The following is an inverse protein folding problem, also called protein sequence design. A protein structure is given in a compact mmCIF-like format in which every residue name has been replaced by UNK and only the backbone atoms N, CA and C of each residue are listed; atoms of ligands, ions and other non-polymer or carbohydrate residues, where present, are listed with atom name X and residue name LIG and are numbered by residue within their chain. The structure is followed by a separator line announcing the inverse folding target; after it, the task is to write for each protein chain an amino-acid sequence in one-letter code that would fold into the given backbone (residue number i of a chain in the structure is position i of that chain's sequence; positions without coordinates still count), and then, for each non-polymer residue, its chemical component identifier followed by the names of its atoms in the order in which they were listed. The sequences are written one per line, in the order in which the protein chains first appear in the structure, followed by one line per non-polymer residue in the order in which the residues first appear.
data_IF_806647578763
#
_entry.id   IF_806647578763
#
_cell.length_a   1.000
_cell.length_b   1.000
_cell.length_c   1.000
_cell.angle_alpha   90.00
_cell.angle_beta   90.00
_cell.angle_gamma   90.00
#
_symmetry.space_group_name_H-M   'P 1'
#
loop_
_entity.id
_entity.type
_entity.pdbx_description
1 polymer ?
#
# COMPACT_ATOMS: atom_id res chain seq x y z
N UNK A 1 9.92 20.30 -17.20
CA UNK A 1 8.57 20.28 -17.83
C UNK A 1 8.54 18.62 -18.14
N UNK A 2 7.45 18.02 -17.57
CA UNK A 2 7.41 17.03 -17.93
C UNK A 2 7.01 16.41 -19.86
N UNK A 3 7.69 15.72 -20.34
CA UNK A 3 7.85 15.60 -21.90
C UNK A 3 6.46 15.34 -22.44
N UNK A 4 5.46 16.01 -23.17
CA UNK A 4 4.19 14.70 -23.27
C UNK A 4 4.58 13.78 -24.02
N UNK A 5 3.45 13.15 -23.76
CA UNK A 5 3.62 11.42 -24.39
C UNK A 5 3.10 11.76 -25.48
N UNK A 6 3.38 10.91 -26.73
CA UNK A 6 2.76 9.92 -27.83
C UNK A 6 1.30 9.58 -27.34
N UNK A 7 0.57 10.28 -28.12
CA UNK A 7 -1.15 10.23 -28.20
C UNK A 7 -1.30 8.02 -28.27
N UNK A 8 -0.52 7.44 -29.52
CA UNK A 8 -0.50 5.89 -28.97
C UNK A 8 0.11 5.23 -27.62
N UNK A 9 1.28 6.26 -27.16
CA UNK A 9 1.36 5.41 -25.69
C UNK A 9 0.01 5.85 -24.43
N UNK A 10 -0.68 6.80 -24.78
CA UNK A 10 -2.07 7.03 -24.05
C UNK A 10 -3.09 5.92 -24.14
N UNK A 11 -3.07 5.87 -25.60
CA UNK A 11 -4.21 4.90 -25.98
C UNK A 11 -3.75 3.15 -25.34
N UNK A 12 -2.27 2.90 -25.23
CA UNK A 12 -1.42 1.29 -24.73
C UNK A 12 -2.19 2.03 -23.52
N UNK A 13 -1.56 2.88 -22.86
CA UNK A 13 -2.08 2.45 -21.18
C UNK A 13 -3.12 2.62 -20.34
N UNK A 14 -3.73 3.05 -21.23
CA UNK A 14 -5.88 3.58 -20.94
C UNK A 14 -5.94 1.86 -21.28
N UNK A 15 -5.64 1.31 -22.60
CA UNK A 15 -6.21 0.09 -22.74
C UNK A 15 -5.85 -1.07 -21.67
N UNK A 16 -4.74 -0.98 -21.15
CA UNK A 16 -3.71 -1.95 -20.06
C UNK A 16 -4.64 -1.64 -18.79
N UNK A 17 -4.90 -0.69 -18.49
CA UNK A 17 -5.46 0.00 -17.01
C UNK A 17 -6.78 -0.89 -17.46
N UNK A 18 -7.72 -0.63 -18.44
CA UNK A 18 -9.31 -1.14 -18.48
C UNK A 18 -8.64 -3.12 -18.64
N UNK A 19 -7.86 -3.06 -18.89
CA UNK A 19 -7.69 -4.94 -19.10
C UNK A 19 -7.38 -5.41 -17.73
N UNK A 20 -6.37 -4.52 -16.72
CA UNK A 20 -5.38 -5.09 -15.95
C UNK A 20 -6.28 -4.68 -14.53
N UNK A 21 -7.13 -3.98 -14.19
CA UNK A 21 -8.23 -3.04 -13.21
C UNK A 21 -9.43 -3.68 -13.43
N UNK A 22 -9.20 -5.28 -12.86
CA UNK A 22 -10.61 -5.93 -12.51
C UNK A 22 -10.61 -6.86 -11.45
N UNK A 23 -11.69 -7.49 -11.15
CA UNK A 23 -11.92 -8.03 -10.01
C UNK A 23 -11.07 -9.41 -9.50
N UNK A 24 -10.62 -9.61 -11.08
CA UNK A 24 -9.46 -10.79 -10.97
C UNK A 24 -8.48 -10.09 -10.61
N UNK A 25 -8.22 -9.07 -10.66
CA UNK A 25 -6.72 -8.92 -10.16
C UNK A 25 -6.26 -9.16 -8.28
N UNK A 26 -7.23 -9.45 -7.73
CA UNK A 26 -7.58 -9.18 -6.53
C UNK A 26 -6.95 -10.87 -6.38
N UNK A 27 -6.91 -11.91 -6.83
CA UNK A 27 -7.10 -12.85 -6.69
C UNK A 27 -5.29 -13.15 -6.78
N UNK A 28 -4.89 -13.79 -5.62
CA UNK A 28 -3.02 -13.84 -5.36
C UNK A 28 -2.47 -12.35 -5.16
N UNK A 29 -3.22 -11.09 -5.15
CA UNK A 29 -2.69 -9.65 -4.67
C UNK A 29 -2.75 -9.63 -3.32
N UNK A 30 -1.90 -9.27 -2.61
CA UNK A 30 -2.49 -8.73 -0.68
C UNK A 30 -3.78 -7.96 -0.45
N UNK A 31 -3.98 -7.52 -1.59
CA UNK A 31 -5.26 -6.52 -1.80
C UNK A 31 -6.39 -7.48 -0.80
N UNK A 32 -6.31 -8.63 -1.44
CA UNK A 32 -7.50 -9.97 -1.16
C UNK A 32 -7.75 -9.96 -0.02
N UNK A 33 -6.64 -9.75 1.35
CA UNK A 33 -7.00 -10.13 2.74
C UNK A 33 -8.73 -9.24 3.01
N UNK A 34 -8.33 -7.70 2.66
CA UNK A 34 -9.34 -6.70 3.08
C UNK A 34 -10.54 -6.95 2.75
N UNK A 35 -10.97 -7.59 1.75
CA UNK A 35 -11.92 -8.44 1.23
C UNK A 35 -12.47 -9.60 1.67
N UNK A 36 -11.59 -10.17 2.86
CA UNK A 36 -12.28 -11.18 3.47
C UNK A 36 -12.27 -10.82 4.54
N UNK A 37 -12.65 -9.18 5.17
CA UNK A 37 -13.26 -9.13 6.63
C UNK A 37 -14.12 -8.07 5.94
N UNK A 38 -15.07 -7.57 7.27
CA UNK A 38 -16.24 -7.04 7.09
C UNK A 38 -15.76 -5.43 8.22
N UNK A 39 -16.68 -4.53 7.85
CA UNK A 39 -16.13 -3.34 8.74
C UNK A 39 -15.32 -2.78 8.85
N UNK A 40 -15.73 -1.18 8.49
CA UNK A 40 -14.71 -0.11 7.69
C UNK A 40 -13.02 -0.09 8.21
N UNK A 41 -13.60 0.09 9.92
CA UNK A 41 -12.24 -0.11 11.02
C UNK A 41 -11.09 -1.53 10.45
N UNK A 42 -11.97 -2.88 10.69
CA UNK A 42 -11.08 -4.34 10.07
C UNK A 42 -10.95 -4.18 9.14
N UNK A 43 -11.65 -4.12 7.68
CA UNK A 43 -10.78 -3.64 6.09
C UNK A 43 -9.53 -2.96 6.50
N UNK A 44 -9.69 -2.08 6.53
CA UNK A 44 -8.43 -0.69 7.25
C UNK A 44 -7.28 -1.67 7.72
N UNK A 45 -7.46 -1.96 9.20
CA UNK A 45 -6.62 -2.48 9.69
C UNK A 45 -6.38 -3.92 8.98
N UNK A 46 -6.96 -4.77 8.35
CA UNK A 46 -6.48 -6.02 7.73
C UNK A 46 -5.68 -5.67 6.00
N UNK A 47 -6.18 -4.84 5.35
CA UNK A 47 -4.80 -3.87 4.55
C UNK A 47 -3.79 -3.14 5.32
N UNK A 48 -3.73 -2.60 6.48
CA UNK A 48 -2.83 -2.38 6.95
C UNK A 48 -1.51 -3.82 7.57
N UNK A 49 -2.28 -4.55 7.96
CA UNK A 49 -1.38 -5.60 8.21
C UNK A 49 -0.83 -6.34 6.68
N UNK A 50 -1.34 -6.45 5.67
CA UNK A 50 -1.16 -7.11 4.53
C UNK A 50 0.18 -6.83 4.05
N UNK A 51 -0.12 -4.66 3.96
CA UNK A 51 1.11 -4.33 3.02
C UNK A 51 2.06 -4.94 3.55
N UNK A 52 2.05 -4.78 5.08
CA UNK A 52 3.40 -4.94 6.04
C UNK A 52 4.23 -6.03 5.75
N UNK A 53 3.43 -7.23 5.12
CA UNK A 53 4.52 -8.62 5.09
C UNK A 53 4.26 -8.64 3.64
N UNK A 54 4.04 -7.31 2.52
CA UNK A 54 3.47 -8.00 0.89
C UNK A 54 5.22 -7.61 0.34
N UNK A 55 6.25 -8.15 0.76
CA UNK A 55 7.22 -8.68 -0.18
C UNK A 55 7.90 -9.66 -0.11
N UNK A 56 8.86 -9.86 -1.20
CA UNK A 56 9.23 -11.24 -1.62
C UNK A 56 8.31 -12.23 -2.35
N UNK A 57 8.75 -14.12 -1.92
CA UNK A 57 7.98 -14.32 -2.55
C UNK A 57 6.23 -14.13 -2.36
N UNK A 58 5.31 -14.39 -3.74
CA UNK A 58 3.85 -14.47 -3.19
C UNK A 58 3.43 -14.96 -2.49
N UNK A 59 3.78 -16.41 -2.93
CA UNK A 59 3.26 -17.65 -1.83
C UNK A 59 3.43 -17.60 -0.07
N UNK A 60 4.66 -16.71 0.06
CA UNK A 60 5.21 -17.07 1.55
C UNK A 60 4.16 -15.88 2.25
N UNK A 61 4.29 -14.63 1.03
CA UNK A 61 3.34 -13.65 2.48
C UNK A 61 2.27 -13.58 2.04
N UNK A 62 1.42 -14.45 1.50
CA UNK A 62 -0.21 -15.00 1.49
C UNK A 62 -0.09 -15.80 2.40
N UNK A 63 0.52 -16.75 2.57
CA UNK A 63 0.68 -17.54 3.35
C UNK A 63 0.91 -17.02 5.09
N UNK A 64 1.58 -16.26 5.18
CA UNK A 64 1.80 -15.45 6.47
C UNK A 64 0.73 -14.56 6.56
N UNK A 65 0.35 -13.95 5.48
CA UNK A 65 -1.18 -12.93 5.96
C UNK A 65 -2.11 -13.95 6.50
N UNK A 66 -2.09 -14.92 5.61
CA UNK A 66 -3.39 -15.35 5.95
C UNK A 66 -3.67 -16.27 7.38
N UNK A 67 -2.71 -16.59 7.84
CA UNK A 67 -1.86 -17.44 9.75
C UNK A 67 -2.43 -15.58 10.63
N UNK A 68 -2.48 -14.48 9.77
CA UNK A 68 -2.22 -13.19 10.76
C UNK A 68 -4.32 -12.94 10.88
N UNK A 69 -4.81 -13.39 9.39
CA UNK A 69 -6.08 -13.61 9.77
C UNK A 69 -6.90 -14.57 10.64
N UNK A 70 -6.55 -15.62 10.14
CA UNK A 70 -6.85 -16.79 11.10
C UNK A 70 -6.84 -16.74 12.39
N UNK A 71 -5.40 -15.97 12.90
CA UNK A 71 -4.90 -15.74 14.42
C UNK A 71 -6.00 -14.52 14.65
N UNK A 72 -6.54 -13.61 14.02
CA UNK A 72 -7.46 -12.96 14.35
C UNK A 72 -8.99 -13.27 14.38
N UNK A 73 -9.29 -13.94 13.85
CA UNK A 73 -10.68 -14.87 14.13
C UNK A 73 -11.13 -13.89 12.94
N UNK A 74 -10.80 -13.35 12.25
CA UNK A 74 -11.77 -12.26 11.02
C UNK A 74 -11.34 -11.04 11.69
N UNK A 75 -11.06 -10.49 12.67
CA UNK A 75 -11.50 -9.12 13.44
C UNK A 75 -9.95 -8.69 13.67
N UNK A 76 -9.21 -8.26 12.62
CA UNK A 76 -7.78 -7.62 12.78
C UNK A 76 -7.96 -6.32 13.35
N UNK A 77 -8.86 -5.76 13.35
CA UNK A 77 -9.20 -4.64 13.91
C UNK A 77 -9.29 -4.49 15.49
N UNK A 78 -9.94 -5.24 16.01
CA UNK A 78 -10.31 -5.94 17.73
C UNK A 78 -9.03 -6.97 17.92
N UNK A 79 -8.26 -7.52 17.60
CA UNK A 79 -7.32 -8.44 17.60
C UNK A 79 -6.32 -7.40 18.35
N UNK A 80 -5.75 -6.43 17.42
CA UNK A 80 -4.50 -5.35 17.41
C UNK A 80 -5.21 -4.75 18.95
N UNK A 81 -6.40 -4.22 18.53
CA UNK A 81 -6.69 -3.16 19.90
C UNK A 81 -6.96 -3.61 21.18
N UNK A 82 -7.10 -4.99 21.39
CA UNK A 82 -7.41 -5.96 22.77
C UNK A 82 -5.46 -6.20 23.19
N UNK A 83 -5.04 -6.19 22.02
CA UNK A 83 -3.58 -7.00 21.85
C UNK A 83 -3.04 -8.33 22.05
N UNK A 84 -4.26 -9.26 21.83
CA UNK A 84 -4.35 -10.43 21.50
C UNK A 84 -3.09 -11.37 20.56
N UNK A 85 -2.56 -10.47 19.59
CA UNK A 85 -1.44 -10.62 18.78
C UNK A 85 -0.18 -10.78 19.84
N UNK A 86 -0.12 -10.80 20.92
CA UNK A 86 1.05 -10.87 21.82
C UNK A 86 1.39 -12.33 21.72
N UNK A 87 0.34 -13.00 21.82
CA UNK A 87 0.65 -14.68 22.15
C UNK A 87 0.93 -15.11 20.66
N UNK A 88 0.73 -14.73 19.58
CA UNK A 88 1.12 -15.29 18.48
C UNK A 88 2.29 -14.62 18.13
N UNK A 89 2.58 -13.19 18.38
CA UNK A 89 3.76 -12.78 17.97
C UNK A 89 4.72 -12.63 19.07
N UNK A 90 5.23 -13.82 19.93
CA UNK A 90 5.89 -12.88 21.35
C UNK A 90 7.14 -12.10 20.79
N UNK A 91 7.63 -11.22 21.79
CA UNK A 91 9.09 -10.69 21.85
C UNK A 91 10.03 -11.21 21.92
N UNK A 92 10.72 -11.66 20.52
CA UNK A 92 11.88 -12.38 20.56
C UNK A 92 12.36 -12.45 19.55
N UNK A 93 14.15 -13.14 19.47
CA UNK A 93 14.41 -12.87 18.09
C UNK A 93 14.08 -13.62 16.70
N UNK A 94 13.18 -14.89 17.37
CA UNK A 94 12.43 -15.74 16.53
C UNK A 94 12.23 -15.18 14.72
N UNK A 95 12.80 -15.77 13.84
CA UNK A 95 11.90 -15.40 12.26
C UNK A 95 10.79 -15.16 12.50
N UNK A 96 10.31 -14.22 12.08
CA UNK A 96 8.32 -13.82 12.10
C UNK A 96 7.88 -14.39 10.77
N UNK A 97 9.16 -13.43 9.59
CA UNK A 97 8.97 -12.95 8.07
C UNK A 97 10.49 -13.16 7.35
N UNK A 98 10.94 -13.44 6.66
CA UNK A 98 12.22 -12.96 6.12
C UNK A 98 13.37 -12.44 6.83
N UNK A 99 13.32 -11.11 6.45
CA UNK A 99 13.93 -9.87 7.04
C UNK A 99 13.28 -9.52 8.76
N UNK A 100 12.06 -10.26 9.58
CA UNK A 100 11.61 -9.57 10.64
C UNK A 100 11.88 -10.69 11.21
N UNK A 101 11.50 -10.18 12.59
CA UNK A 101 12.08 -10.81 13.14
C UNK A 101 10.84 -10.71 14.39
N UNK A 102 9.87 -11.21 15.65
CA UNK A 102 8.84 -11.52 15.79
C UNK A 102 9.02 -10.09 17.16
N UNK A 103 10.12 -9.50 17.52
CA UNK A 103 10.40 -8.65 17.94
C UNK A 103 9.97 -6.86 17.36
N UNK A 104 10.43 -7.28 15.99
CA UNK A 104 9.97 -5.77 15.14
C UNK A 104 8.81 -6.34 14.61
N UNK A 105 8.01 -7.11 14.12
CA UNK A 105 6.78 -7.58 14.53
C UNK A 105 5.57 -6.97 15.58
N UNK A 106 5.95 -7.72 16.27
CA UNK A 106 4.98 -7.33 18.06
C UNK A 106 5.58 -5.64 17.94
N UNK A 107 6.86 -5.36 18.04
CA UNK A 107 6.68 -3.34 18.25
C UNK A 107 5.98 -2.95 17.05
N UNK A 108 5.60 -3.06 15.69
CA UNK A 108 4.74 -3.08 14.77
C UNK A 108 3.09 -2.94 15.03
N UNK A 109 3.04 -4.00 15.59
CA UNK A 109 1.53 -4.16 16.17
C UNK A 109 0.92 -3.47 17.52
N UNK A 110 2.13 -3.29 18.19
CA UNK A 110 2.28 -2.17 19.67
C UNK A 110 1.94 -0.68 19.19
N UNK A 111 2.61 -0.62 17.97
CA UNK A 111 2.29 0.86 17.55
C UNK A 111 1.06 1.14 16.93
N UNK A 112 0.70 0.08 16.09
CA UNK A 112 -0.40 0.50 15.65
C UNK A 112 -1.75 -0.35 16.96
N UNK A 113 -1.53 -0.78 17.62
CA UNK A 113 -2.59 -1.08 19.15
C UNK A 113 -2.98 0.74 19.52
N UNK A 114 -1.22 1.60 19.79
CA UNK A 114 -1.65 2.39 20.42
C UNK A 114 -2.12 3.91 19.55
N UNK A 115 -1.80 3.71 17.93
CA UNK A 115 -2.94 4.29 17.03
C UNK A 115 -4.43 4.42 17.46
N UNK A 116 -4.48 2.87 17.06
CA UNK A 116 -6.15 2.91 17.73
C UNK A 116 -6.57 3.24 18.88
N UNK A 117 -5.82 3.00 19.79
CA UNK A 117 -6.31 3.28 20.83
C UNK A 117 -6.55 5.09 21.53
N UNK A 118 -5.52 5.71 20.52
CA UNK A 118 -5.55 6.79 20.96
C UNK A 118 -6.50 8.03 19.73
N UNK A 119 -6.72 7.33 18.76
CA UNK A 119 -7.41 7.75 17.29
C UNK A 119 -8.54 7.19 17.12
N UNK A 120 -9.07 6.05 17.43
CA UNK A 120 -10.03 5.25 17.11
C UNK A 120 -9.66 4.02 16.18
N UNK A 121 -9.48 4.85 14.58
CA UNK A 121 -8.77 4.64 13.65
C UNK A 121 -8.08 5.00 12.58
N UNK A 122 -7.44 4.54 11.96
CA UNK A 122 -5.89 4.84 11.25
C UNK A 122 -6.63 6.24 10.48
N UNK A 123 -7.71 5.93 9.93
CA UNK A 123 -8.60 6.97 8.95
C UNK A 123 -8.81 8.08 9.69
N UNK A 124 -9.13 8.29 11.08
CA UNK A 124 -9.63 9.20 12.17
C UNK A 124 -8.11 9.95 12.52
N UNK A 125 -7.26 9.19 12.30
CA UNK A 125 -5.65 9.61 12.51
C UNK A 125 -5.55 10.29 11.55
N UNK A 126 -5.56 10.09 9.90
CA UNK A 126 -5.09 10.82 8.77
C UNK A 126 -5.84 11.64 8.35
N UNK A 127 -7.50 11.67 8.97
CA UNK A 127 -8.59 12.63 8.09
C UNK A 127 -8.11 14.22 9.34
N UNK A 128 -7.37 13.86 9.87
CA UNK A 128 -6.51 15.01 11.12
C UNK A 128 -5.55 15.81 10.91
N UNK A 129 -4.33 15.05 9.94
CA UNK A 129 -3.46 15.12 9.85
C UNK A 129 -2.95 15.33 8.44
N UNK A 130 -3.60 15.07 7.81
CA UNK A 130 -3.17 15.13 6.57
C UNK A 130 -4.33 15.26 4.97
N UNK A 131 -4.02 15.96 3.82
CA UNK A 131 -5.08 16.64 2.99
C UNK A 131 -4.33 15.90 1.57
N UNK A 132 -3.55 15.40 1.52
CA UNK A 132 -3.52 13.94 0.54
C UNK A 132 -2.22 13.03 0.75
N UNK A 133 -1.72 12.54 0.25
CA UNK A 133 -0.77 11.28 0.19
C UNK A 133 0.42 11.52 0.47
N UNK A 134 1.53 12.02 0.49
CA UNK A 134 2.82 12.60 0.99
C UNK A 134 2.01 12.75 2.21
N UNK A 135 1.12 13.93 2.93
CA UNK A 135 1.21 14.56 4.01
C UNK A 135 0.69 12.44 5.00
N UNK A 136 -0.10 12.17 4.30
CA UNK A 136 -0.03 11.00 4.98
C UNK A 136 0.72 10.29 4.98
N UNK A 137 1.75 9.76 4.08
CA UNK A 137 2.80 9.05 4.65
C UNK A 137 3.87 9.25 5.34
N UNK A 138 3.93 10.71 5.39
CA UNK A 138 4.81 11.37 6.26
C UNK A 138 4.05 11.43 7.79
N UNK A 139 2.62 11.45 7.64
CA UNK A 139 2.15 11.39 9.11
C UNK A 139 2.28 9.60 9.86
N UNK A 140 2.57 9.09 8.59
CA UNK A 140 2.60 7.49 9.39
C UNK A 140 3.83 7.12 9.98
N UNK A 141 4.89 7.77 8.45
CA UNK A 141 6.46 7.36 8.94
C UNK A 141 6.67 7.87 10.68
N UNK A 142 6.33 8.98 10.63
CA UNK A 142 6.94 10.04 12.22
C UNK A 142 6.00 9.17 12.92
N UNK A 143 4.41 8.43 12.83
CA UNK A 143 4.06 7.86 14.08
C UNK A 143 4.61 6.39 14.51
N UNK A 144 5.08 5.92 13.72
CA UNK A 144 5.40 4.50 13.99
C UNK A 144 6.95 4.54 14.36
N UNK A 145 7.89 5.43 13.55
CA UNK A 145 9.15 5.51 14.06
C UNK A 145 9.50 6.40 15.81
N UNK A 146 8.76 7.10 15.70
CA UNK A 146 7.99 8.00 17.39
C UNK A 146 7.80 6.71 18.36
N UNK A 147 7.16 5.87 17.88
CA UNK A 147 6.20 5.04 18.73
C UNK A 147 7.11 3.42 18.54
N UNK A 148 8.34 3.87 18.11
CA UNK A 148 9.24 2.34 18.46
C UNK A 148 9.20 1.05 17.20
N UNK A 149 8.18 1.52 16.17
CA UNK A 149 8.29 0.53 15.22
C UNK A 149 9.36 0.89 13.74
N UNK A 150 10.36 -0.02 13.91
CA UNK A 150 11.52 0.16 13.08
C UNK A 150 11.43 -0.78 12.15
N UNK A 151 12.22 -0.75 10.19
CA UNK A 151 12.48 -1.89 9.71
C UNK A 151 10.96 -2.24 9.18
N UNK A 152 9.78 -1.84 9.93
CA UNK A 152 8.48 -2.50 8.50
C UNK A 152 7.97 -1.54 7.80
N UNK A 153 7.88 -0.15 9.06
CA UNK A 153 7.13 1.30 8.10
C UNK A 153 8.64 2.34 8.09
N UNK A 154 8.92 2.77 6.96
CA UNK A 154 10.03 3.48 6.45
C UNK A 154 10.08 4.17 7.59
N UNK A 155 11.28 5.22 8.29
CA UNK A 155 11.44 6.37 9.13
C UNK A 155 11.17 7.27 8.83
N UNK A 156 11.14 7.94 7.44
CA UNK A 156 10.25 8.81 6.59
C UNK A 156 9.86 8.58 5.42
N UNK A 157 9.41 9.89 4.33
CA UNK A 157 9.05 9.49 3.49
C UNK A 157 10.38 10.05 2.56
N UNK A 158 11.44 10.01 2.87
CA UNK A 158 12.70 9.68 1.61
C UNK A 158 12.77 8.79 0.54
N UNK A 159 12.32 7.78 1.57
CA UNK A 159 12.19 6.38 0.14
C UNK A 159 11.21 6.28 -0.34
N UNK A 160 11.04 5.21 -1.34
CA UNK A 160 9.91 5.31 -2.62
C UNK A 160 8.35 4.68 -1.53
N UNK A 161 8.39 4.82 -0.81
CA UNK A 161 7.74 4.04 0.35
C UNK A 161 6.85 3.54 0.24
N UNK A 162 6.92 2.20 -1.17
CA UNK A 162 6.07 1.82 -1.62
C UNK A 162 4.82 0.91 -1.36
N UNK A 163 5.16 0.62 -0.20
CA UNK A 163 3.89 -0.32 0.64
C UNK A 163 2.99 0.62 0.76
N UNK A 164 3.50 2.21 1.68
CA UNK A 164 2.35 2.49 1.87
C UNK A 164 1.46 3.39 1.18
N UNK A 165 2.48 3.82 -0.56
CA UNK A 165 1.76 4.13 -1.55
C UNK A 165 0.44 3.36 -2.06
N UNK A 166 0.75 1.90 -2.39
CA UNK A 166 -0.07 0.81 -2.10
C UNK A 166 -1.66 0.90 -1.54
N UNK A 167 -0.65 0.86 -0.26
CA UNK A 167 -1.94 0.74 0.83
C UNK A 167 -3.08 1.90 0.92
N UNK A 168 -2.21 3.13 0.66
CA UNK A 168 -2.99 4.39 0.46
C UNK A 168 -3.42 4.50 -0.88
N UNK A 169 -3.83 3.81 -2.20
CA UNK A 169 -4.19 3.48 -2.88
C UNK A 169 -5.62 2.51 -3.10
N UNK A 170 -5.45 1.24 -1.76
CA UNK A 170 -6.48 0.82 -1.31
C UNK A 170 -7.26 1.72 -0.82
N UNK A 171 -7.09 2.45 -0.19
CA UNK A 171 -7.78 3.03 1.18
C UNK A 171 -8.59 4.52 0.18
N UNK A 172 -7.62 5.28 -0.69
CA UNK A 172 -8.37 6.10 -0.97
C UNK A 172 -9.18 6.05 -2.77
N UNK A 173 -8.66 5.16 -3.60
CA UNK A 173 -9.44 5.50 -4.72
C UNK A 173 -11.32 4.32 -4.42
N UNK A 174 -11.84 5.28 -4.86
CA UNK A 174 -13.58 5.06 -4.99
C UNK A 174 -13.77 4.38 -6.14
N UNK A 175 -14.47 3.93 -6.77
CA UNK A 175 -15.21 3.44 -7.83
C UNK A 175 -14.68 2.10 -8.34
N UNK A 176 -13.55 1.64 -7.90
CA UNK A 176 -12.47 0.42 -8.39
C UNK A 176 -13.11 -0.74 -8.11
N UNK A 177 -12.80 -1.76 -8.86
CA UNK A 177 -13.44 -2.95 -8.59
C UNK A 177 -12.18 -3.59 -7.73
N UNK A 178 -11.35 -3.00 -6.89
CA UNK A 178 -10.12 -3.76 -6.50
C UNK A 178 -9.85 -3.07 -5.15
N UNK A 179 -10.06 -1.75 -5.30
CA UNK A 179 -9.65 -0.73 -4.41
C UNK A 179 -10.65 -0.10 -3.41
N UNK A 180 -11.32 -0.47 -1.51
CA UNK A 180 -12.20 0.07 -0.89
C UNK A 180 -12.17 1.32 -1.33
N UNK A 181 -11.30 2.48 -1.14
CA UNK A 181 -11.81 4.28 -1.48
C UNK A 181 -12.03 4.13 -0.09
N UNK A 182 -12.26 3.48 1.23
CA UNK A 182 -12.49 4.43 2.10
C UNK A 182 -11.97 5.44 2.78
N UNK A 183 -10.98 5.89 2.48
CA UNK A 183 -10.77 7.28 2.86
C UNK A 183 -10.76 8.68 1.15
N UNK A 184 -11.47 8.32 0.75
CA UNK A 184 -11.86 9.00 -0.74
C UNK A 184 -11.99 10.46 -0.71
N UNK A 185 -12.95 10.46 0.91
CA UNK A 185 -13.68 11.86 1.32
C UNK A 185 -12.39 12.47 1.61
N UNK A 186 -11.04 12.56 1.79
CA UNK A 186 -9.94 13.12 2.45
C UNK A 186 -9.03 13.08 2.26
N UNK A 187 -8.69 12.03 1.37
CA UNK A 187 -7.31 12.12 0.47
C UNK A 187 -7.70 11.86 -1.03
N UNK A 188 -7.64 13.04 -1.85
CA UNK A 188 -8.20 13.13 -3.37
C UNK A 188 -6.78 12.16 -3.93
N UNK A 189 -7.63 11.18 -4.85
CA UNK A 189 -6.93 10.03 -6.03
C UNK A 189 -5.78 10.78 -5.99
N UNK A 190 -6.53 11.50 -6.88
CA UNK A 190 -4.95 12.76 -7.92
C UNK A 190 -3.91 12.43 -7.20
N UNK A 191 -3.86 12.51 -6.05
CA UNK A 191 -2.19 13.23 -5.18
C UNK A 191 -1.45 11.99 -4.51
N UNK A 192 -2.22 10.71 -4.82
CA UNK A 192 -1.43 9.33 -4.88
C UNK A 192 -0.63 8.95 -5.53
N UNK A 193 0.34 8.49 -5.13
CA UNK A 193 2.09 8.45 -5.52
C UNK A 193 1.76 7.05 -5.78
N UNK A 194 2.69 6.75 -6.98
CA UNK A 194 2.88 5.65 -7.81
C UNK A 194 3.73 4.49 -7.02
N UNK A 195 3.22 3.41 -6.32
CA UNK A 195 4.20 2.55 -5.87
C UNK A 195 5.52 1.93 -6.88
N UNK A 196 6.36 2.41 -6.64
CA UNK A 196 7.78 2.04 -7.49
C UNK A 196 7.80 0.15 -6.92
N UNK A 197 7.26 -0.49 -8.18
CA UNK A 197 7.44 -1.78 -7.61
C UNK A 197 8.72 -2.32 -8.74
N UNK A 198 9.00 -3.42 -9.16
CA UNK A 198 10.12 -3.39 -9.81
C UNK A 198 9.27 -3.76 -11.20
N UNK A 199 8.33 -4.53 -11.29
CA UNK A 199 7.61 -4.61 -12.80
C UNK A 199 6.90 -2.86 -13.17
N UNK A 200 6.85 -2.18 -12.23
CA UNK A 200 6.37 -0.66 -12.42
C UNK A 200 7.64 -0.31 -12.90
N UNK A 201 9.02 -0.61 -12.14
CA UNK A 201 10.05 0.34 -12.42
C UNK A 201 10.47 -0.40 -14.59
N UNK A 202 10.49 -1.29 -14.31
CA UNK A 202 10.67 -2.10 -15.61
C UNK A 202 9.83 -1.91 -16.80
N UNK A 203 8.32 -1.75 -16.31
CA UNK A 203 7.45 -1.32 -17.77
C UNK A 203 7.77 0.58 -18.44
N UNK A 204 7.62 1.31 -16.70
CA UNK A 204 8.12 2.39 -17.04
C UNK A 204 9.08 3.09 -17.95
N UNK A 205 10.29 2.40 -17.61
CA UNK A 205 11.65 2.46 -19.02
C UNK A 205 11.49 2.18 -20.08
N UNK A 206 10.58 0.42 -20.18
CA UNK A 206 10.27 0.35 -22.01
C UNK A 206 9.57 1.23 -22.14
N UNK A 207 8.55 1.89 -21.61
CA UNK A 207 7.56 2.58 -22.87
C UNK A 207 7.95 4.41 -22.23
N UNK A 208 9.46 4.35 -22.15
CA UNK A 208 10.06 5.77 -22.11
C UNK A 208 9.74 6.46 -20.87
N UNK A 209 9.06 6.13 -20.00
CA UNK A 209 8.06 7.33 -19.17
C UNK A 209 9.04 7.55 -17.79
N UNK A 210 10.50 6.63 -17.04
CA UNK A 210 11.57 6.73 -17.04
C UNK A 210 12.78 6.52 -17.26
N UNK A 211 13.67 7.11 -17.22
CA UNK A 211 15.30 7.52 -18.23
C UNK A 211 16.32 6.27 -17.37
N UNK A 212 15.59 5.40 -16.31
CA UNK A 212 16.84 4.77 -15.31
C UNK A 212 15.94 3.95 -14.30
N UNK A 213 15.90 3.00 -13.95
CA UNK A 213 15.97 1.68 -12.81
C UNK A 213 15.62 2.60 -11.31
N UNK A 214 16.28 3.84 -10.86
CA UNK A 214 16.23 4.37 -9.87
C UNK A 214 14.92 4.58 -9.22
N UNK A 215 14.53 3.99 -7.77
CA UNK A 215 13.39 3.67 -7.19
C UNK A 215 13.75 4.97 -5.89
N UNK A 216 12.97 6.19 -6.33
CA UNK A 216 12.90 6.91 -5.43
C UNK A 216 11.69 7.67 -4.96
N UNK A 217 11.59 8.22 -3.70
CA UNK A 217 10.16 9.57 -3.73
C UNK A 217 10.24 10.31 -4.93
N UNK A 218 11.02 10.79 -5.48
CA UNK A 218 11.20 11.84 -6.25
C UNK A 218 10.77 11.47 -8.03
N UNK A 219 11.43 10.17 -7.54
CA UNK A 219 11.19 9.43 -9.19
C UNK A 219 9.62 8.88 -9.21
N UNK A 220 9.30 8.45 -8.31
CA UNK A 220 7.74 7.65 -7.93
C UNK A 220 6.61 9.21 -8.41
N UNK A 221 7.19 10.30 -7.41
CA UNK A 221 6.11 11.63 -8.17
C UNK A 221 6.20 11.91 -9.67
N UNK A 222 7.42 11.93 -9.90
CA UNK A 222 7.48 11.88 -11.61
C UNK A 222 6.91 11.27 -12.19
N UNK A 223 6.87 9.75 -12.36
CA UNK A 223 6.04 8.90 -12.89
C UNK A 223 4.66 9.24 -12.69
N UNK A 224 4.28 9.51 -11.02
CA UNK A 224 2.39 10.18 -10.91
C UNK A 224 2.36 11.23 -12.25
N UNK A 225 2.78 12.31 -12.18
CA UNK A 225 2.70 13.84 -13.12
C UNK A 225 2.59 13.16 -14.03
N UNK A 226 4.03 12.30 -14.49
CA UNK A 226 3.39 11.79 -15.90
C UNK A 226 2.02 11.01 -16.31
N UNK A 227 1.58 9.97 -15.33
CA UNK A 227 0.44 9.56 -15.38
C UNK A 227 -0.89 10.40 -15.33
N UNK A 228 -0.45 11.59 -14.92
CA UNK A 228 -1.90 12.90 -14.93
C UNK A 228 -1.71 12.95 -16.46
N UNK A 229 -1.00 12.94 -17.49
CA UNK A 229 -1.41 13.11 -18.46
C UNK A 229 -2.22 11.85 -19.11
N UNK A 230 -2.30 11.03 -18.43
CA UNK A 230 -3.41 9.53 -19.43
C UNK A 230 -4.31 9.65 -18.52
N UNK A 231 -4.14 9.93 -17.23
CA UNK A 231 -5.62 9.56 -16.21
C UNK A 231 -5.61 11.00 -15.71
N UNK A 232 -5.92 12.00 -15.81
CA UNK A 232 -6.10 13.35 -15.22
C UNK A 232 -6.80 13.33 -13.70
N UNK A 233 -7.57 12.52 -13.50
CA UNK A 233 -8.38 12.43 -12.20
C UNK A 233 -7.69 11.37 -11.57
N UNK A 234 -6.81 10.64 -12.29
CA UNK A 234 -6.70 8.96 -10.99
C UNK A 234 -5.17 8.52 -11.84
N UNK A 235 -4.21 8.87 -11.54
CA UNK A 235 -3.05 8.56 -11.90
C UNK A 235 -2.61 7.28 -11.64
N UNK A 236 -3.07 6.73 -10.49
CA UNK A 236 -2.98 5.27 -10.14
C UNK A 236 -3.62 3.87 -11.00
N UNK A 237 -4.69 4.29 -12.08
CA UNK A 237 -4.75 3.73 -13.14
C UNK A 237 -3.87 3.43 -13.81
N UNK A 238 -2.69 3.84 -13.94
CA UNK A 238 -1.73 3.55 -14.57
C UNK A 238 -0.62 2.46 -13.76
N UNK A 239 -0.99 2.38 -12.51
CA UNK A 239 0.05 1.26 -11.42
C UNK A 239 -1.03 0.24 -12.35
N UNK A 240 -2.02 -0.23 -12.93
CA UNK A 240 -2.60 -1.61 -12.90
C UNK A 240 -1.96 -1.64 -14.64
N UNK A 241 -2.35 -0.37 -14.52
CA UNK A 241 -1.44 -0.65 -16.70
C UNK A 241 0.09 -1.29 -16.66
N UNK A 242 1.22 -0.66 -15.65
CA UNK A 242 1.95 -1.13 -15.98
C UNK A 242 2.35 -2.36 -14.95
N UNK A 243 2.72 -2.04 -13.53
CA UNK A 243 2.10 -3.87 -13.00
C UNK A 243 1.44 -5.28 -13.51
N UNK A 244 0.33 -4.65 -14.04
CA UNK A 244 -0.37 -5.84 -14.36
C UNK A 244 0.28 -6.23 -16.11
N UNK A 245 0.65 -5.53 -17.09
CA UNK A 245 1.76 -5.86 -17.83
C UNK A 245 2.92 -6.99 -17.23
N UNK A 246 3.84 -5.99 -16.07
CA UNK A 246 4.84 -6.55 -15.96
C UNK A 246 4.92 -8.06 -15.06
N UNK A 247 3.82 -8.04 -14.25
CA UNK A 247 3.69 -9.46 -13.96
C UNK A 247 2.47 -10.91 -14.93
N UNK A 248 2.44 -10.15 -16.26
CA UNK A 248 1.74 -11.47 -17.87
C UNK A 248 3.06 -11.83 -18.55
N UNK A 249 4.30 -10.84 -18.21
CA UNK A 249 5.73 -11.21 -19.21
C UNK A 249 6.46 -11.94 -18.66
#
# INVERSE_FOLDING_TARGET
MTPTLPQSTIDTLRSLAERYETRQFIQGDPSWFMHQVEGRANQEAMAFVAQSVAYGSRKQFMAKTQRLLDASGGDMSRWIAEGAFHDIVPRNSSCFYRLYNNDMFNRFLTAYQTLLRQHGTMGDFLCRRSSDALSAIEALTRFFADNGSHGIIPINAKSTCKRLCMFLRWMSRSGSPVDLGLWSHFIPRRTLIMPMDVHVVRQSVNFGLLKGSSATMSTARRLTDTMLQVFPDDPLKGDFALFGLGVAD
#
